data_IF_365280212652
#
_entry.id   IF_365280212652
#
_cell.length_a   1.000
_cell.length_b   1.000
_cell.length_c   1.000
_cell.angle_alpha   90.00
_cell.angle_beta   90.00
_cell.angle_gamma   90.00
#
_symmetry.space_group_name_H-M   'P 1'
#
loop_
_entity.id
_entity.type
_entity.pdbx_description
1 polymer ?
#
# COMPACT_ATOMS: atom_id res chain seq x y z
N UNK A 1 17.10 -0.93 3.71
CA UNK A 1 15.28 -0.96 3.58
C UNK A 1 14.13 -0.01 3.24
N UNK A 2 13.97 -0.18 1.74
CA UNK A 2 12.89 0.77 1.43
C UNK A 2 11.26 0.63 2.19
N UNK A 3 10.89 1.03 2.83
CA UNK A 3 9.17 1.03 3.46
C UNK A 3 8.45 1.83 2.52
N UNK A 4 7.85 1.42 1.84
CA UNK A 4 7.08 2.19 1.20
C UNK A 4 5.35 2.60 2.14
N UNK A 5 5.08 3.55 2.45
CA UNK A 5 3.79 3.73 3.18
C UNK A 5 2.59 4.20 2.30
N UNK A 6 1.53 3.38 2.43
CA UNK A 6 0.33 3.87 1.66
C UNK A 6 -0.66 4.02 2.71
N UNK A 7 -0.96 5.16 2.00
CA UNK A 7 -2.24 6.11 2.96
C UNK A 7 -3.61 5.46 2.87
N UNK A 8 -4.16 4.80 3.28
CA UNK A 8 -5.65 4.22 3.10
C UNK A 8 -6.37 5.45 2.52
N UNK A 9 -6.97 5.60 1.38
CA UNK A 9 -7.77 6.72 0.82
C UNK A 9 -9.23 6.30 2.06
N UNK A 10 -9.77 5.51 2.45
CA UNK A 10 -10.85 5.42 3.24
C UNK A 10 -10.60 6.07 4.25
N UNK A 11 -10.03 5.67 5.24
CA UNK A 11 -9.38 6.39 6.90
C UNK A 11 -8.49 6.72 7.04
N UNK A 12 -7.98 6.98 5.92
CA UNK A 12 -6.15 7.59 5.74
C UNK A 12 -5.40 7.44 7.30
N UNK A 13 -5.29 5.35 7.43
CA UNK A 13 -4.87 5.15 7.52
C UNK A 13 -3.28 4.35 6.96
N UNK A 14 -2.04 4.81 7.98
CA UNK A 14 -0.54 4.40 7.18
C UNK A 14 -0.46 2.99 7.29
N UNK A 15 -0.69 2.07 5.91
CA UNK A 15 -0.40 0.53 5.75
C UNK A 15 1.01 0.56 5.32
N UNK A 16 2.24 -0.02 6.21
CA UNK A 16 3.22 -0.69 6.07
C UNK A 16 3.62 -1.55 4.91
N UNK A 17 3.84 -1.23 3.74
CA UNK A 17 4.26 -2.31 2.50
C UNK A 17 5.70 -1.98 2.09
N UNK A 18 5.94 -3.25 2.14
CA UNK A 18 7.56 -3.57 1.58
C UNK A 18 7.48 -3.98 0.23
N UNK A 19 8.67 -3.63 -0.74
CA UNK A 19 8.85 -3.73 -2.13
C UNK A 19 8.43 -5.50 -1.80
N UNK A 20 9.17 -5.99 -1.22
CA UNK A 20 8.55 -7.45 -1.41
C UNK A 20 6.99 -8.06 -0.93
N UNK A 21 6.24 -6.99 -0.81
CA UNK A 21 5.09 -7.44 -0.94
C UNK A 21 4.03 -7.30 -2.19
N UNK A 22 5.08 -6.65 -3.70
CA UNK A 22 4.26 -6.41 -4.81
C UNK A 22 4.72 -6.90 -5.30
N UNK A 23 3.94 -7.89 -5.57
CA UNK A 23 4.18 -9.46 -6.76
C UNK A 23 3.62 -8.70 -8.48
N UNK A 24 5.07 -8.02 -9.17
CA UNK A 24 4.98 -8.15 -10.12
C UNK A 24 4.71 -6.10 -10.29
N UNK A 25 5.00 -6.17 -9.47
CA UNK A 25 4.69 -4.29 -9.07
C UNK A 25 3.48 -4.40 -8.45
N UNK A 26 2.63 -5.05 -8.29
CA UNK A 26 1.28 -5.09 -7.53
C UNK A 26 1.17 -5.62 -6.51
N UNK A 27 0.77 -4.85 -4.94
CA UNK A 27 0.88 -5.20 -3.99
C UNK A 27 -1.07 -5.43 -3.52
N UNK A 28 -1.16 -6.62 -3.13
CA UNK A 28 -2.37 -6.95 -2.78
C UNK A 28 -2.50 -6.25 -1.02
N UNK A 29 -3.39 -5.65 -0.96
CA UNK A 29 -3.98 -4.94 0.29
C UNK A 29 -5.30 -4.91 1.11
N UNK A 30 -5.38 -5.15 2.15
CA UNK A 30 -6.46 -4.55 3.12
C UNK A 30 -6.90 -3.51 3.99
N UNK A 31 -7.11 -2.80 4.11
CA UNK A 31 -7.23 -1.84 5.51
C UNK A 31 -7.67 -2.59 6.34
N UNK A 32 -7.49 -3.11 7.38
CA UNK A 32 -8.27 -3.72 8.83
C UNK A 32 -8.85 -2.62 9.84
N UNK A 33 -8.12 -1.72 9.66
CA UNK A 33 -8.83 -0.46 10.50
C UNK A 33 -10.02 -0.04 9.87
N UNK A 34 -10.39 0.25 8.66
CA UNK A 34 -11.75 0.58 7.93
C UNK A 34 -12.67 -0.52 7.61
N UNK A 35 -12.02 -2.03 7.64
CA UNK A 35 -12.97 -2.61 7.07
C UNK A 35 -12.30 -2.95 5.04
N UNK A 36 -12.03 -2.09 4.72
CA UNK A 36 -12.00 -1.89 2.84
C UNK A 36 -11.57 -3.62 2.95
N UNK A 37 -11.95 -4.01 1.90
CA UNK A 37 -11.41 -5.57 1.99
C UNK A 37 -10.30 -5.23 0.81
N UNK A 38 -9.89 -6.51 0.33
CA UNK A 38 -8.37 -6.54 -0.20
C UNK A 38 -8.82 -5.32 -1.45
N UNK A 39 -7.60 -4.64 -1.67
CA UNK A 39 -7.62 -3.66 -3.10
C UNK A 39 -6.17 -3.76 -3.66
N UNK A 40 -6.02 -3.73 -4.88
CA UNK A 40 -4.24 -3.57 -5.48
C UNK A 40 -4.05 -2.56 -5.58
N UNK A 41 -2.14 -2.21 -5.01
CA UNK A 41 -2.15 -1.18 -4.79
C UNK A 41 -0.76 -1.35 -6.13
N UNK A 42 -0.55 -0.01 -6.60
CA UNK A 42 0.25 -0.42 -7.86
C UNK A 42 1.42 0.02 -7.04
N UNK A 43 3.25 -0.23 -7.56
CA UNK A 43 4.33 0.18 -7.22
C UNK A 43 4.30 1.66 -7.36
N UNK A 44 4.54 1.90 -9.00
CA UNK A 44 4.13 3.25 -9.47
C UNK A 44 3.30 4.27 -8.96
N UNK A 45 2.44 3.72 -8.01
CA UNK A 45 1.45 5.05 -7.26
C UNK A 45 1.85 5.55 -5.72
N UNK A 46 3.00 4.58 -5.61
CA UNK A 46 3.55 4.80 -4.15
C UNK A 46 4.77 6.21 -4.51
N UNK A 47 4.28 7.09 -5.09
CA UNK A 47 5.78 8.17 -5.47
C UNK A 47 6.88 8.38 -4.14
N UNK A 48 7.54 7.47 -4.93
CA UNK A 48 9.01 8.36 -4.34
C UNK A 48 9.09 9.61 -4.68
N UNK A 49 8.69 10.50 -3.82
CA UNK A 49 8.73 12.30 -3.47
C UNK A 49 9.96 12.16 -3.67
N UNK A 50 10.68 12.52 -4.59
CA UNK A 50 12.04 13.12 -5.32
C UNK A 50 12.28 14.41 -4.90
#
# INVERSE_FOLDING_TARGET
>A
MIEKQYVCPNCKQSIPLRSEDFIKGIAMVSCVDCGRGAFTIEDNLLGLEI
#
